data_IF_138959947826
#
_entry.id   IF_138959947826
#
_cell.length_a   1.000
_cell.length_b   1.000
_cell.length_c   1.000
_cell.angle_alpha   90.00
_cell.angle_beta   90.00
_cell.angle_gamma   90.00
#
_symmetry.space_group_name_H-M   'P 1'
#
loop_
_entity.id
_entity.type
_entity.pdbx_description
1 polymer ?
#
# COMPACT_ATOMS: atom_id res chain seq x y z
N UNK A 1 13.33 -44.33 -56.15
CA UNK A 1 13.05 -45.48 -55.34
C UNK A 1 12.17 -45.31 -54.32
N UNK A 2 11.01 -45.30 -54.66
CA UNK A 2 10.13 -47.24 -55.01
C UNK A 2 9.41 -47.45 -54.05
N UNK A 3 8.19 -47.62 -54.05
CA UNK A 3 7.29 -48.32 -54.76
C UNK A 3 6.98 -49.36 -53.87
N UNK A 4 5.45 -49.03 -53.62
CA UNK A 4 4.45 -50.06 -53.68
C UNK A 4 4.26 -51.24 -52.65
N UNK A 5 2.77 -51.51 -52.57
CA UNK A 5 1.77 -51.90 -53.07
C UNK A 5 0.60 -52.64 -52.00
N UNK A 6 -0.55 -52.90 -51.73
CA UNK A 6 -1.61 -52.90 -52.92
C UNK A 6 -2.57 -53.54 -52.05
N UNK A 7 -4.00 -53.50 -52.21
CA UNK A 7 -4.95 -54.10 -52.86
C UNK A 7 -6.38 -53.57 -52.38
N UNK A 8 -7.10 -53.53 -52.84
CA UNK A 8 -7.44 -53.53 -54.68
C UNK A 8 -9.38 -53.21 -54.52
N UNK A 9 -9.85 -52.84 -55.21
CA UNK A 9 -10.89 -52.13 -55.35
C UNK A 9 -11.81 -51.45 -57.10
N UNK A 10 -11.68 -51.79 -58.19
CA UNK A 10 -12.04 -51.26 -58.96
C UNK A 10 -13.15 -51.38 -59.35
N UNK A 11 -13.69 -50.20 -60.06
CA UNK A 11 -14.85 -50.54 -60.97
C UNK A 11 -14.46 -48.99 -61.67
N UNK A 12 -14.11 -49.12 -63.09
CA UNK A 12 -14.23 -47.95 -64.11
C UNK A 12 -15.80 -47.58 -64.20
N UNK A 13 -16.15 -46.22 -64.07
CA UNK A 13 -16.79 -45.57 -65.40
C UNK A 13 -16.29 -44.31 -65.22
N UNK A 14 -15.99 -43.53 -66.70
CA UNK A 14 -15.71 -42.36 -67.88
C UNK A 14 -17.20 -41.96 -67.75
N UNK A 15 -17.29 -40.47 -67.17
CA UNK A 15 -18.12 -39.65 -68.24
C UNK A 15 -17.73 -38.38 -68.41
N UNK A 16 -17.02 -37.54 -69.04
CA UNK A 16 -16.82 -36.59 -69.40
C UNK A 16 -18.30 -35.90 -69.53
N UNK A 17 -18.94 -34.60 -69.47
CA UNK A 17 -19.70 -33.67 -70.37
C UNK A 17 -20.00 -32.61 -69.59
N UNK A 18 -19.24 -31.63 -70.75
CA UNK A 18 -19.43 -30.15 -70.26
C UNK A 18 -20.98 -29.83 -70.19
N UNK A 19 -21.19 -28.98 -69.79
CA UNK A 19 -22.34 -28.39 -69.65
C UNK A 19 -22.32 -27.34 -70.56
N UNK A 20 -23.64 -27.60 -71.89
CA UNK A 20 -24.14 -26.63 -72.49
C UNK A 20 -25.45 -26.63 -72.28
N UNK A 21 -26.34 -25.61 -72.22
CA UNK A 21 -27.54 -25.88 -72.33
C UNK A 21 -28.50 -25.85 -73.22
N UNK A 22 -29.27 -26.87 -73.95
CA UNK A 22 -30.56 -25.96 -74.64
C UNK A 22 -31.72 -27.19 -74.75
N UNK A 23 -32.01 -27.18 -74.35
CA UNK A 23 -33.73 -26.73 -75.12
C UNK A 23 -34.36 -27.79 -75.54
N UNK A 24 -35.47 -28.69 -74.87
CA UNK A 24 -37.13 -28.14 -75.54
C UNK A 24 -37.30 -30.27 -74.81
N UNK A 25 -39.00 -29.79 -74.41
CA UNK A 25 -40.05 -29.14 -74.33
C UNK A 25 -40.91 -29.92 -73.41
N UNK A 26 -40.94 -29.34 -72.47
CA UNK A 26 -42.63 -29.72 -71.27
C UNK A 26 -43.04 -28.90 -72.06
N UNK A 27 -44.14 -29.11 -73.01
CA UNK A 27 -45.17 -28.34 -73.65
C UNK A 27 -46.59 -28.57 -72.36
N UNK A 28 -46.38 -27.57 -71.49
CA UNK A 28 -47.45 -27.36 -70.58
C UNK A 28 -47.95 -25.88 -70.51
N UNK A 29 -49.05 -25.68 -71.69
CA UNK A 29 -49.87 -24.54 -71.39
C UNK A 29 -50.05 -23.27 -70.81
N UNK A 30 -50.01 -22.52 -71.36
CA UNK A 30 -49.81 -21.09 -71.35
C UNK A 30 -51.26 -20.82 -69.62
N UNK A 31 -50.89 -20.79 -69.07
CA UNK A 31 -51.98 -19.97 -68.14
C UNK A 31 -51.37 -18.94 -66.74
N UNK A 32 -50.89 -18.12 -67.20
CA UNK A 32 -51.38 -16.98 -65.80
C UNK A 32 -50.23 -16.96 -64.71
N UNK A 33 -49.92 -15.97 -64.69
CA UNK A 33 -49.38 -15.03 -63.75
C UNK A 33 -48.81 -15.45 -62.27
N UNK A 34 -47.33 -16.32 -62.66
CA UNK A 34 -46.96 -16.90 -61.41
C UNK A 34 -46.22 -15.64 -60.85
N UNK A 35 -46.45 -15.52 -59.39
CA UNK A 35 -46.24 -14.81 -58.40
C UNK A 35 -45.60 -15.32 -57.60
N UNK A 36 -43.99 -14.72 -57.23
CA UNK A 36 -42.93 -15.46 -55.93
C UNK A 36 -42.46 -14.27 -55.21
N UNK A 37 -41.73 -15.17 -53.90
CA UNK A 37 -41.12 -14.21 -53.31
C UNK A 37 -39.58 -14.57 -53.08
N UNK A 38 -38.97 -13.79 -53.60
CA UNK A 38 -37.41 -14.05 -53.75
C UNK A 38 -37.15 -13.67 -51.88
N UNK A 39 -37.21 -13.08 -51.10
CA UNK A 39 -37.27 -12.52 -49.48
C UNK A 39 -38.55 -12.33 -49.03
N UNK A 40 -38.60 -12.35 -47.65
CA UNK A 40 -39.59 -11.91 -46.93
C UNK A 40 -40.79 -10.57 -47.85
N UNK A 41 -40.23 -9.64 -48.47
CA UNK A 41 -40.53 -8.25 -48.30
C UNK A 41 -40.66 -7.89 -49.99
N UNK A 42 -40.73 -8.82 -50.66
CA UNK A 42 -41.07 -8.32 -52.28
C UNK A 42 -41.90 -9.58 -52.78
N UNK A 43 -42.99 -9.36 -54.00
CA UNK A 43 -43.73 -10.20 -54.45
C UNK A 43 -43.31 -9.84 -55.86
N UNK A 44 -42.54 -10.69 -56.52
CA UNK A 44 -42.29 -10.90 -58.20
C UNK A 44 -43.38 -11.29 -58.81
N UNK A 45 -43.42 -10.69 -60.25
CA UNK A 45 -44.40 -11.45 -60.71
C UNK A 45 -43.54 -11.39 -61.88
N UNK A 46 -43.97 -12.26 -63.16
CA UNK A 46 -43.65 -12.17 -64.74
C UNK A 46 -44.62 -11.59 -65.49
N UNK A 47 -44.16 -10.42 -66.33
CA UNK A 47 -44.91 -9.99 -67.37
C UNK A 47 -44.43 -9.95 -68.54
N UNK A 48 -44.46 -11.12 -69.25
CA UNK A 48 -43.74 -11.62 -70.91
C UNK A 48 -42.77 -12.29 -70.07
N UNK A 49 -41.33 -11.55 -70.49
CA UNK A 49 -39.82 -11.67 -70.28
C UNK A 49 -39.48 -10.67 -69.17
N UNK A 50 -40.12 -9.95 -68.56
CA UNK A 50 -39.95 -9.41 -67.59
C UNK A 50 -40.19 -9.27 -66.31
N UNK A 51 -39.22 -9.74 -65.55
CA UNK A 51 -39.29 -9.77 -63.46
C UNK A 51 -39.48 -8.30 -63.25
N UNK A 52 -40.96 -8.20 -62.59
CA UNK A 52 -41.31 -7.02 -62.20
C UNK A 52 -41.83 -7.59 -60.44
N UNK A 53 -40.64 -7.03 -59.78
CA UNK A 53 -40.97 -7.13 -58.04
C UNK A 53 -41.41 -6.22 -57.30
N UNK A 54 -42.44 -6.28 -57.09
CA UNK A 54 -42.96 -4.45 -55.46
C UNK A 54 -42.42 -5.14 -54.69
N UNK A 55 -42.76 -4.01 -53.86
CA UNK A 55 -41.98 -4.07 -52.20
C UNK A 55 -43.56 -4.62 -50.88
N UNK A 56 -43.66 -5.82 -50.37
CA UNK A 56 -44.75 -5.76 -49.99
C UNK A 56 -45.49 -5.09 -49.04
N UNK A 57 -46.77 -4.53 -49.09
CA UNK A 57 -47.32 -3.49 -48.28
C UNK A 57 -47.85 -3.99 -47.23
N UNK A 58 -47.40 -3.50 -46.43
CA UNK A 58 -47.57 -4.20 -44.91
C UNK A 58 -48.55 -3.27 -43.76
N UNK A 59 -50.24 -3.85 -43.73
CA UNK A 59 -50.95 -2.87 -42.70
C UNK A 59 -50.54 -2.70 -41.43
N UNK A 60 -50.84 -1.25 -40.80
CA UNK A 60 -50.41 -1.45 -39.45
C UNK A 60 -51.45 -2.26 -38.66
N UNK A 61 -50.97 -2.67 -37.68
CA UNK A 61 -51.33 -3.63 -37.30
C UNK A 61 -52.47 -3.21 -35.64
N UNK A 62 -52.41 -2.37 -35.61
CA UNK A 62 -53.26 -1.03 -34.75
C UNK A 62 -52.47 -1.54 -33.07
N UNK A 63 -51.64 -1.69 -32.80
CA UNK A 63 -50.91 -2.09 -31.66
C UNK A 63 -51.47 -1.44 -30.72
N UNK A 64 -51.52 -2.37 -29.36
CA UNK A 64 -52.09 -1.25 -28.07
C UNK A 64 -51.01 -0.36 -27.68
N UNK A 65 -50.60 0.39 -27.83
CA UNK A 65 -48.97 1.48 -27.37
C UNK A 65 -49.65 1.76 -25.73
N UNK A 66 -50.82 1.71 -25.60
CA UNK A 66 -50.98 2.23 -24.45
C UNK A 66 -51.33 0.48 -23.30
N UNK A 67 -51.52 -0.27 -23.44
CA UNK A 67 -51.45 -1.57 -23.26
C UNK A 67 -50.25 -2.15 -23.36
N UNK A 68 -49.28 -1.50 -23.49
CA UNK A 68 -47.36 -1.97 -23.24
C UNK A 68 -47.14 -2.75 -24.99
N UNK A 69 -47.77 -3.12 -25.63
CA UNK A 69 -47.76 -3.39 -27.37
C UNK A 69 -46.68 -2.80 -27.88
N UNK A 70 -45.48 -3.22 -28.60
CA UNK A 70 -44.47 -2.10 -29.43
C UNK A 70 -44.56 -3.17 -30.93
N UNK A 71 -44.55 -2.52 -31.86
CA UNK A 71 -44.22 -2.63 -33.07
C UNK A 71 -42.54 -3.49 -33.23
N UNK A 72 -42.64 -5.03 -33.59
CA UNK A 72 -41.26 -5.40 -33.70
C UNK A 72 -41.79 -6.49 -35.05
N UNK A 73 -40.34 -6.16 -35.59
CA UNK A 73 -40.30 -7.16 -36.76
C UNK A 73 -39.24 -8.58 -36.66
N UNK A 74 -39.72 -9.54 -36.75
CA UNK A 74 -39.24 -10.68 -36.49
C UNK A 74 -38.26 -11.18 -37.59
N UNK A 75 -37.04 -11.98 -37.25
CA UNK A 75 -36.60 -12.31 -38.43
C UNK A 75 -37.44 -13.00 -39.28
N UNK A 76 -36.41 -12.90 -40.69
CA UNK A 76 -37.42 -13.84 -41.73
C UNK A 76 -38.97 -13.25 -41.92
N UNK A 77 -39.46 -11.18 -41.45
CA UNK A 77 -40.91 -11.52 -41.63
C UNK A 77 -40.38 -9.92 -42.61
N UNK A 78 -41.63 -9.40 -43.00
CA UNK A 78 -41.35 -8.03 -43.17
C UNK A 78 -42.16 -7.21 -42.97
N UNK A 79 -43.18 -7.66 -42.21
CA UNK A 79 -44.20 -6.78 -41.57
C UNK A 79 -44.10 -6.94 -40.38
N UNK A 80 -44.05 -5.53 -39.56
CA UNK A 80 -44.32 -5.53 -38.00
C UNK A 80 -45.33 -6.86 -37.15
N UNK A 81 -45.04 -7.53 -36.28
CA UNK A 81 -46.33 -7.33 -35.24
C UNK A 81 -46.42 -6.61 -33.79
N UNK A 82 -47.29 -6.45 -33.64
CA UNK A 82 -47.73 -6.21 -32.23
C UNK A 82 -47.37 -7.36 -31.39
N UNK A 83 -46.01 -7.20 -30.52
CA UNK A 83 -45.64 -7.72 -29.65
C UNK A 83 -45.68 -7.22 -28.19
N UNK A 84 -46.63 -8.12 -26.84
CA UNK A 84 -46.35 -7.37 -25.79
C UNK A 84 -44.65 -7.50 -25.10
N UNK A 85 -44.39 -6.27 -24.95
CA UNK A 85 -43.15 -5.73 -23.56
C UNK A 85 -43.61 -6.61 -22.36
N UNK A 86 -42.99 -7.77 -22.45
CA UNK A 86 -43.60 -8.35 -21.67
C UNK A 86 -43.97 -7.66 -20.37
N UNK A 87 -44.92 -6.96 -19.90
CA UNK A 87 -45.63 -6.16 -18.72
C UNK A 87 -44.86 -6.39 -17.18
N UNK A 88 -44.24 -5.40 -17.52
CA UNK A 88 -43.58 -4.93 -15.68
C UNK A 88 -41.89 -5.44 -15.93
N UNK A 89 -40.99 -5.80 -17.25
CA UNK A 89 -39.75 -5.53 -17.23
C UNK A 89 -39.29 -4.37 -16.05
N UNK A 90 -38.00 -5.02 -15.85
CA UNK A 90 -37.40 -3.45 -14.93
C UNK A 90 -36.14 -3.60 -15.26
N UNK A 91 -35.84 -2.03 -15.65
CA UNK A 91 -34.02 -1.61 -16.00
C UNK A 91 -33.73 -1.11 -14.68
N UNK A 92 -32.35 -1.71 -14.57
CA UNK A 92 -31.70 -1.88 -13.07
C UNK A 92 -30.09 -1.98 -13.43
N UNK A 93 -28.96 -0.70 -13.12
CA UNK A 93 -28.31 -0.62 -13.93
C UNK A 93 -27.44 -1.17 -15.23
N UNK A 94 -28.33 -0.63 -15.97
CA UNK A 94 -28.07 -0.99 -17.64
C UNK A 94 -28.41 -2.58 -17.84
N UNK A 95 -28.90 -3.03 -17.30
CA UNK A 95 -29.50 -4.60 -17.24
C UNK A 95 -31.22 -4.25 -17.38
N UNK A 96 -31.70 -5.38 -18.19
CA UNK A 96 -32.98 -5.69 -18.65
C UNK A 96 -33.64 -6.66 -17.57
N UNK A 97 -34.50 -6.82 -16.20
CA UNK A 97 -35.07 -7.99 -15.47
C UNK A 97 -36.16 -7.67 -15.95
N UNK A 98 -36.72 -9.26 -15.83
CA UNK A 98 -38.04 -9.64 -16.34
C UNK A 98 -38.82 -9.85 -15.15
N UNK A 99 -40.01 -9.76 -15.19
CA UNK A 99 -41.14 -9.27 -14.43
C UNK A 99 -41.02 -11.04 -13.46
N UNK A 100 -41.12 -10.51 -12.46
CA UNK A 100 -41.10 -11.58 -11.32
C UNK A 100 -39.26 -12.06 -11.04
N UNK A 101 -38.56 -11.83 -11.22
CA UNK A 101 -37.32 -12.15 -11.30
C UNK A 101 -36.43 -11.20 -9.57
N UNK A 102 -35.53 -12.07 -9.52
CA UNK A 102 -34.90 -11.51 -8.30
C UNK A 102 -33.41 -12.11 -8.62
N UNK A 103 -32.91 -11.02 -8.07
CA UNK A 103 -31.00 -10.64 -8.65
C UNK A 103 -30.49 -10.23 -7.11
N UNK A 104 -29.09 -10.98 -6.80
CA UNK A 104 -28.01 -9.81 -6.28
C UNK A 104 -27.59 -8.81 -6.71
N UNK A 105 -28.26 -7.38 -6.16
CA UNK A 105 -27.53 -6.38 -6.96
C UNK A 105 -25.91 -6.28 -6.28
N UNK A 106 -25.92 -6.54 -4.42
CA UNK A 106 -24.52 -6.41 -4.12
C UNK A 106 -24.45 -7.54 -3.00
N UNK A 107 -23.43 -8.07 -2.47
CA UNK A 107 -23.15 -9.25 -1.15
C UNK A 107 -24.35 -8.83 -0.36
N UNK A 108 -24.81 -7.47 0.07
CA UNK A 108 -25.94 -7.42 0.84
C UNK A 108 -27.22 -7.03 0.56
N UNK A 109 -27.64 -6.85 -0.62
CA UNK A 109 -29.13 -6.74 -1.23
C UNK A 109 -29.18 -7.74 -2.68
N UNK A 110 -30.36 -8.04 -2.26
CA UNK A 110 -31.57 -9.09 -3.32
C UNK A 110 -32.40 -7.70 -3.98
N UNK A 111 -32.45 -7.71 -4.96
CA UNK A 111 -33.96 -6.51 -5.89
C UNK A 111 -34.90 -7.51 -6.05
N UNK A 112 -35.78 -7.31 -6.54
CA UNK A 112 -37.03 -7.95 -7.42
C UNK A 112 -37.50 -7.11 -8.30
N UNK A 113 -37.90 -7.71 -9.32
CA UNK A 113 -38.62 -6.87 -10.33
C UNK A 113 -39.88 -6.85 -10.16
N UNK A 114 -40.73 -6.09 -9.70
CA UNK A 114 -42.41 -6.25 -9.54
C UNK A 114 -42.91 -4.95 -10.81
N UNK A 115 -43.88 -5.72 -11.68
CA UNK A 115 -44.40 -5.01 -12.59
C UNK A 115 -44.15 -3.43 -13.30
N UNK A 116 -42.52 -3.38 -13.40
CA UNK A 116 -41.52 -2.34 -13.28
C UNK A 116 -40.78 -1.40 -12.49
N UNK A 117 -41.24 -1.98 -11.72
CA UNK A 117 -40.59 -1.34 -10.25
C UNK A 117 -39.51 -2.30 -9.32
N UNK A 118 -38.38 -2.00 -9.39
CA UNK A 118 -37.44 -2.30 -8.44
C UNK A 118 -37.33 -2.28 -7.31
N UNK A 119 -37.72 -3.07 -6.55
CA UNK A 119 -37.59 -3.28 -5.40
C UNK A 119 -36.50 -4.07 -4.56
N UNK A 120 -35.18 -3.36 -4.15
CA UNK A 120 -34.45 -3.63 -3.06
C UNK A 120 -34.09 -3.57 -1.66
N UNK A 121 -34.41 -5.25 -1.40
CA UNK A 121 -34.21 -4.96 0.13
C UNK A 121 -32.59 -5.74 0.59
N UNK A 122 -32.42 -5.12 2.02
CA UNK A 122 -30.88 -6.05 2.60
C UNK A 122 -31.40 -7.26 2.51
N UNK A 123 -30.58 -8.36 2.40
CA UNK A 123 -30.36 -9.53 2.37
C UNK A 123 -30.16 -9.58 4.23
N UNK A 124 -31.05 -10.63 4.61
CA UNK A 124 -31.09 -10.82 6.38
C UNK A 124 -29.65 -11.70 6.83
N UNK A 125 -29.14 -12.11 7.31
CA UNK A 125 -28.00 -12.40 7.75
C UNK A 125 -28.87 -14.11 8.73
N UNK A 126 -28.33 -15.15 8.01
CA UNK A 126 -28.55 -16.30 8.94
C UNK A 126 -28.49 -15.97 10.33
N UNK A 127 -29.13 -16.45 11.36
CA UNK A 127 -28.59 -16.48 12.65
C UNK A 127 -27.34 -17.59 12.74
N UNK A 128 -26.12 -16.64 13.40
CA UNK A 128 -24.82 -17.31 13.84
C UNK A 128 -24.47 -17.28 15.12
N UNK A 129 -23.91 -18.70 15.77
CA UNK A 129 -23.43 -18.31 16.69
C UNK A 129 -22.00 -19.45 17.08
N UNK A 130 -21.14 -18.67 17.33
CA UNK A 130 -19.71 -19.47 16.90
C UNK A 130 -19.49 -20.00 18.28
N UNK A 131 -18.31 -21.19 18.03
CA UNK A 131 -18.56 -21.77 19.17
C UNK A 131 -17.08 -21.48 20.12
N UNK A 132 -16.68 -21.68 21.39
CA UNK A 132 -15.67 -21.26 22.44
C UNK A 132 -14.50 -21.15 21.40
N UNK A 133 -13.74 -19.99 21.35
CA UNK A 133 -12.85 -19.16 20.88
C UNK A 133 -12.86 -18.81 19.07
N UNK A 134 -13.97 -19.02 18.64
CA UNK A 134 -14.31 -18.79 17.61
C UNK A 134 -14.82 -17.36 17.34
N UNK A 135 -14.67 -16.02 16.40
CA UNK A 135 -15.20 -15.01 15.91
C UNK A 135 -15.91 -14.69 15.00
N UNK A 136 -17.07 -14.12 15.05
CA UNK A 136 -17.59 -13.98 13.78
C UNK A 136 -17.34 -13.05 13.29
N UNK A 137 -16.68 -13.27 12.07
CA UNK A 137 -15.85 -12.11 10.93
C UNK A 137 -16.11 -11.87 9.68
N UNK A 138 -16.33 -11.14 8.84
CA UNK A 138 -17.06 -10.64 7.65
C UNK A 138 -15.62 -10.34 6.86
N UNK A 139 -16.03 -11.19 5.89
CA UNK A 139 -14.51 -11.31 4.90
C UNK A 139 -15.16 -9.97 3.74
N UNK A 140 -14.04 -9.75 3.08
CA UNK A 140 -13.98 -8.90 1.89
C UNK A 140 -14.85 -9.16 0.76
N UNK A 141 -15.93 -8.24 0.40
CA UNK A 141 -16.58 -8.56 -0.67
C UNK A 141 -18.11 -9.93 -0.13
N UNK A 142 -18.03 -10.21 1.41
CA UNK A 142 -18.98 -10.91 1.95
C UNK A 142 -20.04 -9.78 2.69
N UNK A 143 -21.32 -10.37 2.86
CA UNK A 143 -22.49 -9.28 3.59
C UNK A 143 -22.32 -10.08 5.04
N UNK A 144 -22.30 -11.63 5.12
CA UNK A 144 -22.77 -12.14 6.27
C UNK A 144 -21.50 -12.36 6.98
N UNK A 145 -21.57 -12.59 8.41
CA UNK A 145 -20.49 -13.24 9.20
C UNK A 145 -20.47 -14.38 9.33
N UNK A 146 -19.02 -15.20 9.21
CA UNK A 146 -18.87 -16.55 9.40
C UNK A 146 -18.03 -16.44 10.62
N UNK A 147 -18.25 -17.98 11.46
CA UNK A 147 -16.86 -18.42 12.24
C UNK A 147 -15.70 -18.29 12.14
N UNK A 148 -14.84 -17.69 12.52
CA UNK A 148 -13.41 -17.54 12.09
C UNK A 148 -12.57 -18.79 12.94
N UNK A 149 -12.07 -19.31 13.20
CA UNK A 149 -11.28 -19.93 14.61
C UNK A 149 -10.24 -18.90 14.82
N UNK A 150 -9.56 -19.22 15.53
CA UNK A 150 -8.31 -18.22 16.71
C UNK A 150 -6.91 -18.65 15.62
N UNK A 151 -6.68 -19.08 14.62
CA UNK A 151 -5.92 -19.09 13.41
C UNK A 151 -4.93 -20.59 14.18
N UNK A 152 -4.00 -20.77 13.87
CA UNK A 152 -3.18 -22.14 14.31
C UNK A 152 -2.11 -21.23 14.38
N UNK A 153 -1.59 -21.27 16.07
CA UNK A 153 -0.24 -20.67 16.29
C UNK A 153 0.96 -21.57 15.76
N UNK A 154 2.27 -20.13 15.65
CA UNK A 154 3.44 -20.38 15.13
C UNK A 154 4.38 -20.74 16.30
N UNK A 155 5.11 -21.29 16.24
CA UNK A 155 6.71 -22.11 17.35
C UNK A 155 7.35 -21.54 16.34
N UNK A 156 8.48 -20.40 17.10
CA UNK A 156 9.68 -19.70 16.77
C UNK A 156 10.97 -19.87 17.77
N UNK A 157 11.85 -20.28 17.48
CA UNK A 157 13.01 -20.47 19.10
C UNK A 157 12.40 -20.34 20.23
N UNK A 158 11.18 -21.71 20.28
CA UNK A 158 10.54 -22.44 21.67
C UNK A 158 9.76 -21.78 21.89
N UNK A 159 9.82 -20.20 21.51
CA UNK A 159 8.23 -19.61 21.71
C UNK A 159 6.89 -19.69 20.79
N UNK A 160 5.90 -19.33 21.49
CA UNK A 160 4.57 -19.68 20.56
C UNK A 160 4.19 -17.93 20.67
N UNK A 161 3.43 -18.49 19.45
CA UNK A 161 3.18 -16.69 18.75
C UNK A 161 1.75 -16.99 18.65
N UNK A 162 0.40 -16.45 18.55
CA UNK A 162 -0.46 -16.78 18.25
C UNK A 162 -0.94 -15.79 16.92
N UNK A 163 -1.70 -16.54 15.88
CA UNK A 163 -2.07 -15.82 14.71
C UNK A 163 -2.41 -14.64 14.76
N UNK A 164 -1.83 -14.20 13.53
CA UNK A 164 -1.86 -12.47 13.62
C UNK A 164 -0.82 -12.03 14.40
N UNK A 165 -0.12 -12.23 15.50
CA UNK A 165 0.92 -11.65 16.52
C UNK A 165 2.21 -11.34 15.31
N UNK A 166 2.86 -10.10 15.64
CA UNK A 166 4.01 -10.11 15.05
C UNK A 166 5.32 -9.74 16.05
N UNK A 167 6.34 -10.56 16.12
CA UNK A 167 7.46 -10.05 16.84
C UNK A 167 8.95 -9.29 15.80
N UNK A 168 9.59 -8.85 16.40
CA UNK A 168 10.96 -8.14 16.05
C UNK A 168 12.29 -9.13 16.51
N UNK A 169 12.89 -9.55 15.51
CA UNK A 169 13.50 -10.06 15.16
C UNK A 169 15.07 -9.36 15.79
N UNK A 170 14.73 -8.14 14.80
CA UNK A 170 16.00 -7.23 14.62
C UNK A 170 15.94 -5.93 14.78
N UNK A 171 16.13 -4.74 14.55
CA UNK A 171 15.48 -3.29 13.95
C UNK A 171 15.45 -3.72 12.88
N UNK A 172 15.94 -4.21 12.03
CA UNK A 172 15.49 -4.35 10.42
C UNK A 172 14.94 -5.58 9.91
N UNK A 173 14.20 -6.72 11.14
CA UNK A 173 13.55 -7.45 10.58
C UNK A 173 12.20 -8.07 11.39
N UNK A 174 11.43 -8.17 10.81
CA UNK A 174 9.87 -8.96 11.94
C UNK A 174 9.56 -9.98 11.19
N UNK A 175 8.92 -10.54 12.23
CA UNK A 175 7.93 -11.95 11.66
C UNK A 175 6.50 -11.62 12.25
N UNK A 176 5.72 -11.99 11.18
CA UNK A 176 4.36 -12.22 11.90
C UNK A 176 3.92 -13.73 11.52
N UNK A 177 3.13 -14.09 12.46
CA UNK A 177 1.99 -15.54 12.85
C UNK A 177 0.86 -15.57 11.68
N UNK A 178 0.82 -16.13 10.33
CA UNK A 178 0.26 -16.34 9.72
C UNK A 178 -0.40 -18.25 9.77
N UNK A 179 -1.44 -18.50 10.70
CA UNK A 179 -1.96 -19.67 10.70
C UNK A 179 -1.14 -20.90 10.40
N UNK A 180 -0.11 -20.64 11.85
CA UNK A 180 0.68 -21.59 12.31
C UNK A 180 1.91 -21.33 11.22
N UNK A 181 2.43 -20.74 10.31
CA UNK A 181 3.25 -20.43 9.72
C UNK A 181 4.04 -18.73 10.13
N UNK A 182 5.03 -18.90 10.27
CA UNK A 182 6.06 -17.31 10.62
C UNK A 182 6.52 -16.75 9.39
N UNK A 183 6.25 -15.75 9.11
CA UNK A 183 6.56 -15.10 7.96
C UNK A 183 7.38 -14.04 8.46
N UNK A 184 8.76 -13.94 7.97
CA UNK A 184 9.07 -13.29 8.33
C UNK A 184 9.69 -12.12 7.07
N UNK A 185 10.26 -10.53 7.72
CA UNK A 185 10.33 -9.33 6.69
C UNK A 185 11.82 -9.19 6.92
N UNK A 186 12.99 -8.94 6.18
CA UNK A 186 13.43 -8.10 6.55
C UNK A 186 13.40 -6.32 5.67
N UNK A 187 13.96 -5.87 6.21
CA UNK A 187 13.79 -4.15 5.82
C UNK A 187 14.91 -4.30 4.80
N UNK A 188 14.50 -4.00 3.78
CA UNK A 188 15.31 -3.35 2.23
C UNK A 188 15.47 -1.74 2.35
N UNK A 189 16.75 -1.39 3.17
CA UNK A 189 16.93 0.38 2.73
C UNK A 189 17.24 0.46 1.25
N UNK A 190 16.48 1.64 0.58
CA UNK A 190 16.82 2.17 -0.21
C UNK A 190 18.60 2.95 -0.45
N UNK A 191 19.07 3.04 -1.51
CA UNK A 191 20.37 3.47 -1.24
C UNK A 191 20.01 5.10 -1.12
N UNK A 192 21.02 5.55 -0.40
CA UNK A 192 20.97 6.84 0.18
C UNK A 192 22.19 7.82 -0.47
N UNK A 193 21.88 8.95 -1.05
CA UNK A 193 23.35 9.84 -1.46
C UNK A 193 22.72 11.03 -1.00
N UNK A 194 24.12 11.24 0.10
CA UNK A 194 24.09 12.52 0.83
C UNK A 194 24.94 13.90 -0.27
N UNK A 195 24.58 14.65 0.71
CA UNK A 195 25.24 15.97 -0.11
C UNK A 195 26.85 16.01 -0.16
N UNK A 196 27.35 16.77 -0.02
CA UNK A 196 28.59 16.89 -0.17
C UNK A 196 29.53 17.46 1.14
N UNK A 197 28.26 17.84 2.36
CA UNK A 197 29.15 18.65 3.42
C UNK A 197 28.34 17.53 4.05
N UNK A 198 27.77 16.06 4.04
CA UNK A 198 27.24 15.30 4.64
C UNK A 198 27.87 13.90 4.70
N UNK A 199 27.86 12.83 5.34
CA UNK A 199 28.30 11.35 5.51
C UNK A 199 26.87 10.49 5.99
N UNK A 200 26.99 8.82 5.50
CA UNK A 200 26.04 8.24 5.99
C UNK A 200 26.64 7.72 6.78
N UNK A 201 25.74 7.70 7.88
CA UNK A 201 25.84 7.36 9.27
C UNK A 201 24.67 6.25 9.87
N UNK A 202 25.25 5.49 10.78
CA UNK A 202 24.21 4.32 11.29
C UNK A 202 23.56 4.96 12.75
N UNK A 203 22.66 5.52 12.62
CA UNK A 203 22.07 5.48 14.22
C UNK A 203 21.82 4.64 15.19
N UNK A 204 22.04 4.99 16.58
CA UNK A 204 21.75 3.57 16.98
C UNK A 204 20.18 3.00 17.23
N UNK A 205 19.87 2.47 17.83
CA UNK A 205 18.08 2.04 17.43
C UNK A 205 17.04 2.12 16.37
N UNK A 206 17.87 2.96 14.88
CA UNK A 206 17.45 2.55 13.74
C UNK A 206 17.45 1.63 12.81
N UNK A 207 17.09 0.86 11.93
CA UNK A 207 17.45 -0.12 10.80
C UNK A 207 18.40 0.34 9.66
N UNK A 208 17.77 1.93 8.73
CA UNK A 208 17.99 2.68 7.79
C UNK A 208 19.18 3.64 8.21
N UNK A 209 20.43 3.58 7.66
CA UNK A 209 20.80 4.82 7.61
C UNK A 209 20.70 5.58 7.05
N UNK A 210 21.70 7.32 7.74
CA UNK A 210 21.00 8.79 7.24
C UNK A 210 21.86 9.10 6.87
N UNK A 211 21.23 10.25 6.48
CA UNK A 211 22.80 11.03 5.98
C UNK A 211 22.62 12.05 7.15
N UNK A 212 23.67 12.62 7.78
CA UNK A 212 24.11 13.54 9.15
C UNK A 212 25.27 14.48 8.50
N UNK A 213 25.27 15.79 9.18
CA UNK A 213 26.23 16.58 8.57
C UNK A 213 27.56 16.20 9.66
N UNK A 214 28.34 16.31 8.57
CA UNK A 214 29.95 15.50 8.60
C UNK A 214 30.72 16.39 10.23
N UNK A 215 30.97 15.76 10.79
CA UNK A 215 31.80 16.06 12.33
C UNK A 215 33.37 16.55 12.13
N UNK A 216 33.53 17.35 12.73
CA UNK A 216 35.07 17.76 12.73
C UNK A 216 35.72 17.43 13.51
N UNK A 217 37.37 16.92 13.12
CA UNK A 217 38.24 16.72 14.12
C UNK A 217 39.34 17.73 14.39
N UNK A 218 39.55 17.93 15.87
CA UNK A 218 40.55 18.96 16.21
C UNK A 218 41.12 18.59 17.29
N UNK A 219 42.44 18.62 17.51
CA UNK A 219 43.41 17.82 18.74
C UNK A 219 42.95 16.84 19.13
N UNK A 220 42.84 15.69 18.13
CA UNK A 220 42.34 14.30 18.65
C UNK A 220 40.87 13.92 19.02
N UNK A 221 40.47 15.04 18.94
CA UNK A 221 38.74 14.82 19.63
C UNK A 221 38.10 15.34 18.52
N UNK A 222 36.76 14.17 18.43
CA UNK A 222 35.88 14.48 17.09
C UNK A 222 34.32 15.42 17.37
N UNK A 223 34.15 16.43 17.14
CA UNK A 223 33.16 17.66 17.61
C UNK A 223 32.16 16.83 16.39
N UNK A 224 30.86 16.86 17.04
CA UNK A 224 29.80 16.45 16.22
C UNK A 224 29.26 18.13 15.10
N UNK A 225 28.22 18.33 14.57
CA UNK A 225 27.97 19.21 14.03
C UNK A 225 27.34 20.19 14.58
N UNK A 226 27.77 21.60 15.09
CA UNK A 226 26.88 22.35 15.87
C UNK A 226 27.58 22.35 17.57
N UNK A 227 28.65 21.54 17.85
CA UNK A 227 28.95 21.56 18.62
C UNK A 227 30.32 22.61 18.88
N UNK A 228 30.21 22.63 20.12
CA UNK A 228 31.43 24.47 19.99
C UNK A 228 32.36 23.97 21.63
N UNK A 229 33.42 23.89 21.08
CA UNK A 229 34.61 23.98 22.07
C UNK A 229 35.65 24.78 22.42
N UNK A 230 36.01 25.49 23.82
CA UNK A 230 36.77 26.02 23.49
C UNK A 230 38.39 25.47 23.43
N UNK A 231 39.15 26.16 22.39
CA UNK A 231 40.58 25.72 22.15
C UNK A 231 41.38 26.52 23.38
N UNK A 232 41.11 27.52 23.78
CA UNK A 232 41.83 28.10 24.69
C UNK A 232 41.09 29.17 25.97
N UNK A 233 41.69 29.84 26.53
CA UNK A 233 40.70 31.23 26.85
C UNK A 233 40.23 32.10 26.31
N UNK A 234 41.11 32.05 25.31
CA UNK A 234 40.51 33.26 24.57
C UNK A 234 39.69 32.54 23.02
N UNK A 235 39.97 31.71 22.69
CA UNK A 235 39.53 30.78 21.45
C UNK A 235 38.80 30.09 21.62
N UNK A 236 37.03 30.33 21.04
CA UNK A 236 36.40 29.23 21.11
C UNK A 236 35.83 29.09 19.49
N UNK A 237 36.01 27.63 19.51
CA UNK A 237 35.56 26.96 18.06
C UNK A 237 34.31 26.32 17.65
N UNK A 238 33.73 26.26 16.94
CA UNK A 238 32.18 25.70 16.54
C UNK A 238 32.64 24.80 15.13
N UNK A 239 32.00 23.34 15.17
CA UNK A 239 32.05 22.62 14.07
C UNK A 239 30.72 23.13 13.37
N UNK A 240 31.20 23.55 12.00
CA UNK A 240 29.94 23.88 10.93
C UNK A 240 30.64 22.70 9.70
N UNK A 241 29.41 21.57 9.33
CA UNK A 241 29.85 20.60 8.83
C UNK A 241 30.94 20.01 8.49
N UNK A 242 31.80 19.85 8.95
CA UNK A 242 33.03 19.01 8.58
C UNK A 242 34.18 20.25 9.09
N UNK A 243 33.40 21.93 8.91
CA UNK A 243 34.79 22.68 9.10
C UNK A 243 34.77 23.26 10.37
N UNK A 244 36.27 23.51 10.73
CA UNK A 244 36.03 24.29 12.22
C UNK A 244 36.47 25.02 12.06
N UNK A 245 35.29 26.38 12.75
CA UNK A 245 34.98 27.53 12.50
C UNK A 245 35.67 28.45 14.26
N UNK A 246 36.67 28.86 14.42
CA UNK A 246 37.27 29.62 15.53
C UNK A 246 37.19 31.25 15.28
N UNK A 247 36.53 31.90 16.59
CA UNK A 247 36.23 33.04 17.24
C UNK A 247 37.40 33.05 18.39
N UNK A 248 38.25 34.36 17.98
CA UNK A 248 39.32 34.84 18.90
C UNK A 248 38.95 35.83 19.74
N UNK A 249 38.99 36.30 20.95
CA UNK A 249 38.27 37.13 21.77
C UNK A 249 39.26 38.29 21.44
N UNK A 250 39.42 39.29 21.22
CA UNK A 250 40.45 40.48 21.37
C UNK A 250 40.04 41.00 22.70
N UNK A 251 41.20 41.44 23.21
CA UNK A 251 41.44 42.24 24.52
C UNK A 251 41.55 43.50 24.37
N UNK A 252 40.78 44.31 24.67
CA UNK A 252 40.70 45.91 25.19
C UNK A 252 42.39 46.45 25.51
N UNK A 253 42.62 47.42 24.96
CA UNK A 253 44.08 47.72 25.23
C UNK A 253 43.62 48.29 26.73
N UNK A 254 44.70 47.91 27.19
CA UNK A 254 45.27 48.00 29.22
C UNK A 254 45.73 49.05 29.91
N UNK A 255 45.50 49.86 30.12
CA UNK A 255 46.29 50.48 31.69
C UNK A 255 45.96 50.51 33.09
N UNK A 256 47.29 50.26 33.65
CA UNK A 256 46.80 50.38 34.82
C UNK A 256 47.21 51.67 35.48
N UNK A 257 46.95 52.10 36.66
CA UNK A 257 47.06 52.88 37.72
C UNK A 257 47.94 52.89 38.34
N UNK A 258 48.66 54.04 39.14
CA UNK A 258 50.10 53.83 39.86
C UNK A 258 49.79 53.00 41.14
N UNK A 259 50.55 51.89 40.86
CA UNK A 259 50.43 50.99 42.16
C UNK A 259 49.74 49.77 41.95
N UNK A 260 49.00 49.12 40.13
CA UNK A 260 48.73 48.03 40.23
C UNK A 260 49.23 47.15 39.26
N UNK A 261 49.74 46.36 39.07
CA UNK A 261 50.14 45.25 38.34
C UNK A 261 48.65 44.38 37.25
N UNK A 262 49.38 44.33 35.72
CA UNK A 262 48.65 43.55 35.29
C UNK A 262 48.70 42.09 35.52
N UNK A 263 47.41 41.30 35.69
CA UNK A 263 47.40 40.05 36.35
C UNK A 263 46.48 39.37 35.44
N UNK A 264 46.16 38.17 34.38
CA UNK A 264 45.61 37.11 33.90
C UNK A 264 44.76 36.24 35.16
N UNK A 265 43.62 36.09 35.21
CA UNK A 265 43.13 35.18 36.20
C UNK A 265 43.18 34.19 35.33
N UNK A 266 42.82 32.67 36.19
CA UNK A 266 42.96 31.08 35.66
C UNK A 266 41.33 31.28 35.01
N UNK A 267 41.50 30.44 33.28
CA UNK A 267 40.34 30.86 33.08
C UNK A 267 39.62 31.64 32.62
N UNK A 268 40.91 33.17 32.32
CA UNK A 268 39.93 34.63 31.67
C UNK A 268 40.81 34.50 30.43
N UNK A 269 40.21 35.04 29.29
CA UNK A 269 41.18 35.51 28.22
C UNK A 269 42.45 36.88 28.76
N UNK A 270 41.37 37.93 28.71
CA UNK A 270 41.75 38.94 28.87
C UNK A 270 42.52 39.33 30.41
N UNK A 271 43.79 40.45 30.45
CA UNK A 271 44.34 40.80 31.89
C UNK A 271 43.38 42.00 32.26
N UNK A 272 43.85 41.40 33.31
CA UNK A 272 42.91 42.83 34.28
C UNK A 272 43.93 43.44 35.58
N UNK A 273 43.84 44.74 36.15
CA UNK A 273 44.61 45.40 36.98
C UNK A 273 44.30 45.07 38.60
N UNK A 274 45.17 44.16 39.01
CA UNK A 274 44.56 43.67 40.61
C UNK A 274 46.08 44.79 41.10
N UNK A 275 45.67 44.69 42.29
CA UNK A 275 46.30 45.68 43.16
C UNK A 275 47.26 44.50 44.27
N UNK A 276 48.36 44.77 44.23
CA UNK A 276 49.21 43.98 44.68
C UNK A 276 48.40 43.36 46.44
N UNK A 277 48.21 42.70 46.52
CA UNK A 277 47.94 41.68 47.92
C UNK A 277 48.31 42.94 48.85
N UNK A 278 48.03 43.32 49.79
CA UNK A 278 48.23 44.04 51.02
C UNK A 278 48.80 43.49 51.88
N UNK A 279 50.01 43.32 52.28
CA UNK A 279 50.93 42.45 53.21
C UNK A 279 49.48 42.17 54.65
N UNK A 280 48.91 41.29 54.11
CA UNK A 280 48.23 40.76 55.41
C UNK A 280 48.76 40.27 56.50
N UNK A 281 48.78 41.30 57.02
CA UNK A 281 49.10 41.62 58.55
C UNK A 281 49.25 40.04 59.35
N UNK A 282 50.51 39.65 59.83
CA UNK A 282 50.93 38.45 60.15
C UNK A 282 49.98 38.11 61.70
N UNK A 283 48.68 38.18 61.96
CA UNK A 283 48.83 37.74 63.31
C UNK A 283 48.47 35.84 62.78
N UNK A 284 49.69 35.51 63.12
CA UNK A 284 49.80 33.63 63.51
C UNK A 284 49.13 34.02 64.95
N UNK A 285 47.59 33.82 64.44
CA UNK A 285 46.79 32.75 65.50
C UNK A 285 47.37 31.28 65.78
N UNK A 286 48.44 31.30 66.74
CA UNK A 286 49.03 29.59 66.94
C UNK A 286 47.60 29.31 67.53
N UNK A 287 47.21 28.21 66.73
CA UNK A 287 46.59 27.11 67.29
C UNK A 287 47.61 25.64 66.98
N UNK A 288 48.68 25.49 68.19
CA UNK A 288 49.34 24.52 68.01
C UNK A 288 48.37 23.27 68.93
N UNK A 289 47.84 22.50 68.10
CA UNK A 289 47.29 21.31 68.38
C UNK A 289 48.14 20.13 68.13
N UNK A 290 48.55 20.00 69.70
CA UNK A 290 49.22 18.88 69.59
C UNK A 290 49.85 17.55 68.88
N UNK A 291 50.69 17.40 67.79
CA UNK A 291 50.22 15.90 67.20
C UNK A 291 50.00 14.83 67.83
N UNK A 292 49.90 14.76 69.22
CA UNK A 292 49.38 13.65 70.19
C UNK A 292 47.75 13.58 69.62
N UNK A 293 47.37 14.57 69.92
CA UNK A 293 45.71 14.43 69.70
C UNK A 293 45.43 14.15 68.39
N UNK A 294 46.12 14.30 67.05
CA UNK A 294 46.09 14.13 65.87
C UNK A 294 45.96 12.29 65.97
N UNK A 295 46.93 12.11 66.24
CA UNK A 295 46.75 10.50 66.14
C UNK A 295 46.07 9.59 67.15
N UNK A 296 45.77 10.23 68.29
CA UNK A 296 44.63 9.65 68.98
C UNK A 296 43.39 9.72 68.50
N UNK A 297 43.11 10.86 67.74
CA UNK A 297 41.81 11.00 66.84
C UNK A 297 42.12 9.92 66.05
N UNK A 298 42.89 9.58 65.29
CA UNK A 298 43.22 9.14 64.14
C UNK A 298 42.52 7.48 64.31
N UNK A 299 43.75 6.95 65.42
CA UNK A 299 43.66 5.74 66.37
C UNK A 299 42.34 5.42 66.93
N UNK A 300 41.03 6.69 67.10
CA UNK A 300 39.64 7.00 67.71
C UNK A 300 39.06 5.78 66.51
N UNK A 301 39.13 6.70 65.20
CA UNK A 301 38.22 6.78 64.27
C UNK A 301 38.47 5.35 63.50
N UNK A 302 39.88 4.87 63.15
CA UNK A 302 40.20 3.49 62.95
C UNK A 302 39.40 2.29 63.83
N UNK A 303 39.68 2.81 65.30
CA UNK A 303 38.47 1.77 65.99
C UNK A 303 37.24 1.64 65.93
N UNK A 304 36.61 2.53 65.80
CA UNK A 304 35.14 2.79 65.58
C UNK A 304 34.91 2.18 63.99
N UNK A 305 35.37 2.42 62.91
CA UNK A 305 35.59 1.80 61.93
C UNK A 305 35.47 0.11 61.92
N UNK A 306 36.20 -0.45 62.96
CA UNK A 306 36.57 -1.95 63.03
C UNK A 306 35.43 -2.34 64.08
N UNK A 307 35.00 -1.64 64.88
CA UNK A 307 33.31 -2.03 65.31
C UNK A 307 32.42 -1.98 64.36
N UNK A 308 32.40 -1.24 63.63
CA UNK A 308 30.79 -0.95 62.67
C UNK A 308 31.60 -2.08 61.42
N UNK A 309 32.72 -3.08 61.63
CA UNK A 309 32.45 -3.75 60.21
C UNK A 309 32.73 -5.50 61.11
N UNK A 310 32.53 -5.28 62.19
CA UNK A 310 32.50 -6.37 62.93
C UNK A 310 30.64 -6.96 63.74
N UNK A 311 29.94 -5.83 63.30
CA UNK A 311 28.60 -6.30 63.83
C UNK A 311 27.13 -6.16 62.06
N UNK A 312 27.72 -6.19 61.34
CA UNK A 312 27.97 -6.41 59.59
C UNK A 312 27.87 -7.61 59.05
N UNK A 313 28.42 -8.39 59.44
CA UNK A 313 29.05 -10.17 59.83
C UNK A 313 28.29 -10.91 60.07
#
# INVERSE_FOLDING_TARGET
>A
MGVLKVWLGLALALAEFAVLPHHSEAYASLQDATIWKPDSCQNCRCHGDIVICKPAVCRNPQCAFEKGEVLQIAANQCCPECVLRTPGSCHYEKKIHEHGTEWASSPCSVCSCNHGEVRCTPQPCPPLSCGHQELAFIPEGSCCPVCVGPGKPCSYEGRVFQDGEDWQLSRCAKCLCRNGVAQCFTAQCQPLFCNQDETVVRVPGKCCPQCSARSCSAAGQVYEHGEQWSENACTTCICDRGEVRCHKQACLPLRCGKGQSRARRHGQCCEECVNPPALASQSVGITGMSHLAQLLLRLFLTQIRKLHFSYLK
#
